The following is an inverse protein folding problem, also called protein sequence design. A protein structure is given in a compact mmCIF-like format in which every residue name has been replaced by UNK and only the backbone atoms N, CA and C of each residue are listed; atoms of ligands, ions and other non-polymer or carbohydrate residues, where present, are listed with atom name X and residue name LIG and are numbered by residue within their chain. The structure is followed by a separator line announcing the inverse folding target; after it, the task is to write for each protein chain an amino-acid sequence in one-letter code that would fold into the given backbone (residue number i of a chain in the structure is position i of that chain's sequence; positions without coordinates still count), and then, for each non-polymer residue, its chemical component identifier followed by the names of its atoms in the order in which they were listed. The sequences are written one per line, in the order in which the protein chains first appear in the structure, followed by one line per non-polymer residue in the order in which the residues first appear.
data_IF_859186984002
#
_entry.id   IF_859186984002
#
_cell.length_a   1.000
_cell.length_b   1.000
_cell.length_c   1.000
_cell.angle_alpha   90.00
_cell.angle_beta   90.00
_cell.angle_gamma   90.00
#
_symmetry.space_group_name_H-M   'P 1'
#
loop_
_entity.id
_entity.type
_entity.pdbx_description
1 polymer ?
#
# COMPACT_ATOMS: atom_id res chain seq x y z
N UNK A 1 -9.98 -28.51 -65.51
CA UNK A 1 -9.89 -27.51 -64.58
C UNK A 1 -10.27 -28.11 -63.58
N UNK A 2 -10.78 -29.15 -62.83
CA UNK A 2 -10.98 -29.25 -61.33
C UNK A 2 -9.46 -29.76 -60.26
N UNK A 3 -8.91 -30.42 -61.04
CA UNK A 3 -8.05 -31.11 -60.58
C UNK A 3 -6.49 -29.77 -60.59
N UNK A 4 -6.54 -28.08 -61.55
CA UNK A 4 -5.92 -27.34 -61.32
C UNK A 4 -5.96 -26.70 -59.88
N UNK A 5 -7.79 -26.68 -59.81
CA UNK A 5 -8.22 -25.94 -58.23
C UNK A 5 -7.89 -27.19 -57.02
N UNK A 6 -7.86 -27.97 -57.65
CA UNK A 6 -7.17 -28.97 -56.24
C UNK A 6 -5.69 -28.88 -56.19
N UNK A 7 -4.87 -28.83 -56.68
CA UNK A 7 -3.50 -28.20 -57.06
C UNK A 7 -3.14 -27.02 -56.31
N UNK A 8 -4.39 -25.66 -56.41
CA UNK A 8 -3.94 -24.62 -56.30
C UNK A 8 -4.36 -24.25 -54.69
N UNK A 9 -5.26 -25.19 -54.71
CA UNK A 9 -6.05 -25.54 -52.59
C UNK A 9 -4.34 -25.66 -52.10
N UNK A 10 -4.08 -26.85 -52.63
CA UNK A 10 -2.58 -27.54 -51.70
C UNK A 10 -1.66 -26.56 -51.92
N UNK A 11 -1.53 -25.92 -52.85
CA UNK A 11 -0.37 -24.55 -53.00
C UNK A 11 -0.61 -23.70 -51.77
N UNK A 12 -1.80 -23.57 -51.55
CA UNK A 12 -2.54 -22.51 -50.32
C UNK A 12 -2.39 -23.03 -49.03
N UNK A 13 -2.90 -24.01 -48.66
CA UNK A 13 -2.41 -25.06 -47.70
C UNK A 13 -0.86 -24.89 -47.41
N UNK A 14 -0.24 -25.37 -47.52
CA UNK A 14 1.43 -25.34 -48.03
C UNK A 14 1.61 -23.79 -47.40
N UNK A 15 1.46 -22.33 -48.46
CA UNK A 15 1.65 -21.48 -48.28
C UNK A 15 1.30 -20.68 -46.17
N UNK A 16 0.02 -21.50 -46.18
CA UNK A 16 -0.65 -20.73 -44.73
C UNK A 16 0.28 -21.78 -43.85
N UNK A 17 0.43 -23.10 -43.89
CA UNK A 17 1.87 -23.60 -42.87
C UNK A 17 2.61 -22.89 -42.93
N UNK A 18 3.55 -22.11 -44.04
CA UNK A 18 4.74 -21.66 -43.77
C UNK A 18 4.51 -20.50 -43.39
N UNK A 19 3.71 -19.58 -43.24
CA UNK A 19 3.21 -18.43 -43.08
C UNK A 19 3.14 -18.86 -41.70
N UNK A 20 2.58 -19.82 -41.28
CA UNK A 20 2.00 -19.52 -39.70
C UNK A 20 3.44 -19.46 -38.37
N UNK A 21 3.98 -20.60 -38.45
CA UNK A 21 5.64 -19.95 -37.74
C UNK A 21 6.56 -18.42 -38.07
N UNK A 22 6.01 -17.92 -39.06
CA UNK A 22 6.77 -16.61 -39.47
C UNK A 22 5.73 -15.37 -38.51
N UNK A 23 4.40 -16.10 -38.15
CA UNK A 23 3.56 -15.06 -37.27
C UNK A 23 3.68 -15.06 -36.15
N UNK A 24 3.87 -16.37 -35.40
CA UNK A 24 4.10 -17.07 -34.80
C UNK A 24 5.51 -16.32 -34.17
N UNK A 25 6.49 -16.33 -34.57
CA UNK A 25 7.69 -15.47 -34.17
C UNK A 25 7.35 -14.19 -34.25
N UNK A 26 6.78 -13.32 -35.24
CA UNK A 26 6.47 -12.13 -34.89
C UNK A 26 5.52 -11.80 -33.70
N UNK A 27 4.55 -12.48 -33.37
CA UNK A 27 3.70 -12.78 -32.02
C UNK A 27 4.46 -12.82 -30.98
N UNK A 28 5.52 -13.60 -30.64
CA UNK A 28 6.55 -13.73 -29.54
C UNK A 28 7.25 -12.84 -29.28
N UNK A 29 8.19 -12.36 -30.62
CA UNK A 29 8.66 -10.81 -30.41
C UNK A 29 8.11 -9.57 -30.01
N UNK A 30 6.83 -10.15 -30.07
CA UNK A 30 6.10 -8.65 -30.26
C UNK A 30 5.60 -8.34 -28.26
N UNK A 31 5.36 -9.80 -28.40
CA UNK A 31 4.98 -9.89 -26.30
C UNK A 31 6.73 -9.94 -25.71
N UNK A 32 7.75 -10.03 -25.81
CA UNK A 32 8.66 -9.94 -25.53
C UNK A 32 8.99 -8.52 -25.34
N UNK A 33 8.82 -7.49 -26.12
CA UNK A 33 9.10 -5.99 -26.67
C UNK A 33 7.85 -5.48 -25.53
N UNK A 34 7.01 -6.01 -25.46
CA UNK A 34 5.85 -5.24 -24.49
C UNK A 34 6.20 -5.48 -23.62
N UNK A 35 6.84 -6.50 -22.74
CA UNK A 35 7.23 -7.18 -21.18
C UNK A 35 7.93 -6.64 -21.10
N UNK A 36 9.08 -5.74 -22.06
CA UNK A 36 10.51 -4.83 -21.34
C UNK A 36 10.10 -3.92 -21.63
N UNK A 37 9.26 -3.20 -22.35
CA UNK A 37 8.60 -1.87 -22.48
C UNK A 37 8.09 -1.50 -20.85
N UNK A 38 6.53 -2.27 -20.80
CA UNK A 38 5.99 -2.46 -19.77
C UNK A 38 7.12 -2.53 -18.15
N UNK A 39 8.46 -3.32 -18.22
CA UNK A 39 8.93 -3.06 -16.75
C UNK A 39 9.82 -1.71 -16.93
N UNK A 40 10.34 -0.97 -18.27
CA UNK A 40 11.13 -0.15 -18.10
C UNK A 40 10.08 1.25 -17.75
N UNK A 41 8.89 1.23 -17.89
CA UNK A 41 7.75 2.37 -17.42
C UNK A 41 7.71 1.92 -15.88
N UNK A 42 7.27 0.84 -15.35
CA UNK A 42 7.29 0.60 -14.44
C UNK A 42 7.93 0.73 -13.04
N UNK A 43 9.22 0.87 -13.90
CA UNK A 43 10.59 1.24 -12.90
C UNK A 43 10.78 3.32 -13.02
N UNK A 44 10.24 3.55 -14.29
CA UNK A 44 10.37 4.86 -14.40
C UNK A 44 9.32 5.37 -13.45
N UNK A 45 7.96 4.79 -13.06
CA UNK A 45 7.29 5.05 -12.35
C UNK A 45 7.39 4.77 -10.70
N UNK A 46 7.86 4.00 -10.88
CA UNK A 46 8.56 3.57 -9.20
C UNK A 46 9.58 4.90 -8.81
N UNK A 47 10.66 4.94 -9.21
CA UNK A 47 11.80 5.75 -9.41
C UNK A 47 10.48 7.45 -9.10
N UNK A 48 10.15 7.76 -10.00
CA UNK A 48 9.23 8.85 -9.79
C UNK A 48 8.35 8.84 -9.11
N UNK A 49 8.38 8.04 -8.05
CA UNK A 49 6.98 8.02 -7.12
C UNK A 49 8.00 8.03 -5.92
N UNK A 50 8.97 7.45 -5.71
CA UNK A 50 10.00 6.78 -4.58
C UNK A 50 10.17 8.06 -3.16
N UNK A 51 10.21 9.20 -4.12
CA UNK A 51 10.33 10.16 -3.00
C UNK A 51 9.48 10.31 -2.44
N UNK A 52 8.19 10.79 -3.13
CA UNK A 52 6.58 10.61 -2.58
C UNK A 52 6.33 9.62 -1.70
N UNK A 53 6.76 8.32 -1.63
CA UNK A 53 6.65 7.26 -1.02
C UNK A 53 7.27 7.13 0.23
N UNK A 54 8.83 7.71 0.02
CA UNK A 54 9.56 8.02 1.25
C UNK A 54 9.33 8.89 2.33
N UNK A 55 8.57 10.09 2.08
CA UNK A 55 8.36 10.72 2.33
C UNK A 55 7.15 11.02 3.13
N UNK A 56 6.03 10.10 2.79
CA UNK A 56 4.58 9.58 3.35
C UNK A 56 5.04 8.89 4.04
N UNK A 57 5.82 7.64 4.15
CA UNK A 57 6.43 6.97 5.14
C UNK A 57 6.80 7.40 6.34
N UNK A 58 7.93 8.67 6.42
CA UNK A 58 8.47 9.16 7.03
C UNK A 58 7.45 10.11 7.67
N UNK A 59 6.64 10.47 7.23
CA UNK A 59 5.58 11.54 7.79
C UNK A 59 4.34 10.47 8.80
N UNK A 60 4.37 9.23 7.91
CA UNK A 60 3.25 8.06 9.20
C UNK A 60 3.99 7.85 10.16
N UNK A 61 5.60 7.66 10.15
CA UNK A 61 6.92 7.26 11.38
C UNK A 61 6.40 8.10 12.24
N UNK A 62 7.14 9.70 12.06
CA UNK A 62 6.51 10.85 12.92
C UNK A 62 5.28 10.53 14.06
N UNK A 63 3.89 10.47 12.72
CA UNK A 63 2.49 10.16 13.49
C UNK A 63 2.53 9.31 14.57
N UNK A 64 3.02 8.16 14.25
CA UNK A 64 3.01 6.88 15.10
C UNK A 64 3.90 6.83 16.23
N UNK A 65 4.99 8.09 16.05
CA UNK A 65 5.91 8.07 17.07
C UNK A 65 5.43 9.13 18.87
N UNK A 66 4.64 10.07 17.65
CA UNK A 66 3.89 11.07 18.13
C UNK A 66 2.50 10.27 18.93
N UNK A 67 1.84 9.43 18.82
CA UNK A 67 0.89 8.59 19.14
C UNK A 67 1.52 8.00 20.23
N UNK A 68 2.42 7.16 20.19
CA UNK A 68 3.32 6.53 20.70
C UNK A 68 3.11 7.63 22.16
N UNK A 69 4.06 8.44 22.33
CA UNK A 69 4.24 9.55 23.05
C UNK A 69 2.54 9.87 23.90
N UNK A 70 1.79 10.23 22.85
CA UNK A 70 0.30 10.67 23.87
C UNK A 70 0.15 9.97 24.76
N UNK A 71 -0.14 8.53 24.18
CA UNK A 71 -0.42 7.12 24.85
C UNK A 71 0.34 7.20 26.42
N UNK A 72 1.64 7.51 25.98
CA UNK A 72 2.38 7.18 27.58
C UNK A 72 2.68 8.26 28.55
N UNK A 73 2.66 9.50 27.96
CA UNK A 73 2.41 10.69 28.60
C UNK A 73 1.06 10.96 29.27
N UNK A 74 -0.25 10.41 28.47
CA UNK A 74 -1.57 9.94 29.52
C UNK A 74 -1.44 9.62 30.26
N UNK A 75 -0.72 8.10 30.03
CA UNK A 75 -0.42 6.75 31.10
C UNK A 75 0.16 6.82 32.17
N UNK A 76 1.07 7.62 32.43
CA UNK A 76 1.80 8.10 33.18
C UNK A 76 1.63 9.35 34.25
N UNK A 77 0.26 9.71 33.60
CA UNK A 77 -0.46 11.44 34.18
C UNK A 77 -1.36 10.66 34.93
N UNK A 78 -1.95 9.64 34.60
CA UNK A 78 -3.09 8.76 35.58
C UNK A 78 -2.57 8.05 36.64
N UNK A 79 -0.94 7.08 36.58
CA UNK A 79 -0.59 6.95 37.43
C UNK A 79 -0.12 7.83 38.56
N UNK A 80 -0.55 8.61 38.42
CA UNK A 80 0.25 10.13 39.10
C UNK A 80 -0.69 10.87 39.87
N UNK A 81 -2.22 10.78 39.31
CA UNK A 81 -3.38 11.62 39.99
C UNK A 81 -4.27 10.94 40.47
N UNK A 82 -4.83 9.76 40.85
CA UNK A 82 -5.81 8.93 41.30
C UNK A 82 -6.96 9.19 40.62
N UNK A 83 -7.03 10.51 40.09
CA UNK A 83 -8.24 11.11 39.14
C UNK A 83 -8.25 10.70 37.83
N UNK A 84 -9.38 9.82 37.63
CA UNK A 84 -9.48 9.22 36.02
C UNK A 84 -10.27 10.17 35.18
N UNK A 85 -9.46 11.68 34.81
CA UNK A 85 -9.93 12.30 33.83
C UNK A 85 -9.02 12.39 33.01
N UNK A 86 -8.91 12.18 31.52
CA UNK A 86 -8.39 12.79 30.28
C UNK A 86 -7.87 14.19 30.46
N UNK A 87 -6.15 14.18 29.86
CA UNK A 87 -5.71 15.63 29.60
C UNK A 87 -6.41 16.33 28.76
N UNK A 88 -6.31 17.89 28.30
CA UNK A 88 -7.08 18.19 27.37
C UNK A 88 -5.92 18.01 26.14
N UNK A 89 -4.06 17.54 26.45
CA UNK A 89 -3.82 17.54 25.18
C UNK A 89 -4.12 15.90 24.34
N UNK A 90 -4.40 14.87 25.41
CA UNK A 90 -5.18 13.91 24.35
C UNK A 90 -6.52 13.45 23.78
N UNK A 91 -7.35 14.90 24.20
CA UNK A 91 -8.53 14.75 23.22
C UNK A 91 -7.89 15.66 22.27
N UNK A 92 -6.97 17.07 22.49
CA UNK A 92 -6.91 17.54 20.84
C UNK A 92 -6.09 17.19 20.31
N UNK A 93 -4.98 15.55 20.50
CA UNK A 93 -4.14 14.96 19.54
C UNK A 93 -5.48 14.04 18.90
N UNK A 94 -5.98 13.16 19.48
CA UNK A 94 -7.65 12.46 18.96
C UNK A 94 -7.89 13.39 18.00
N UNK A 95 -8.35 14.52 18.03
CA UNK A 95 -9.22 15.73 17.21
C UNK A 95 -8.34 15.75 16.25
N UNK A 96 -7.07 16.62 16.08
CA UNK A 96 -6.11 16.72 15.05
C UNK A 96 -5.28 15.31 14.01
N UNK A 97 -5.67 14.61 14.47
CA UNK A 97 -5.81 13.14 14.03
C UNK A 97 -6.46 12.91 12.95
N UNK A 98 -7.57 12.88 13.48
CA UNK A 98 -9.11 12.41 13.11
C UNK A 98 -9.24 12.90 11.59
N UNK A 99 -8.21 14.25 11.78
CA UNK A 99 -8.68 14.98 10.20
C UNK A 99 -7.51 14.52 9.14
N UNK A 100 -6.18 13.83 9.37
CA UNK A 100 -5.01 13.39 8.80
C UNK A 100 -5.76 11.82 7.55
N UNK A 101 -6.29 12.16 6.78
CA UNK A 101 -6.86 11.10 5.92
C UNK A 101 -6.16 10.07 5.67
N UNK A 102 -4.63 9.97 5.73
CA UNK A 102 -3.80 8.53 5.97
C UNK A 102 -3.79 7.90 6.98
N UNK A 103 -4.34 8.64 8.16
CA UNK A 103 -3.47 8.26 9.73
C UNK A 103 -4.96 6.97 9.58
N UNK A 104 -4.32 6.13 10.79
CA UNK A 104 -4.95 4.41 10.83
C UNK A 104 -6.24 4.75 11.41
N UNK A 105 -7.34 4.50 10.75
CA UNK A 105 -8.77 4.65 11.55
C UNK A 105 -8.60 3.69 12.65
N UNK A 106 -8.63 2.98 12.79
CA UNK A 106 -7.86 1.77 13.45
C UNK A 106 -7.78 2.49 15.22
N UNK A 107 -6.65 3.15 14.70
CA UNK A 107 -5.65 3.78 16.41
C UNK A 107 -6.71 5.07 16.36
N UNK A 108 -7.02 5.72 16.02
CA UNK A 108 -8.55 6.61 16.14
C UNK A 108 -9.73 6.20 16.82
N UNK A 109 -10.25 5.02 16.32
CA UNK A 109 -11.17 4.21 16.82
C UNK A 109 -10.81 3.93 18.92
N UNK A 110 -9.44 3.92 18.63
CA UNK A 110 -8.73 3.18 20.38
C UNK A 110 -8.93 4.68 21.03
N UNK A 111 -8.45 5.96 20.43
CA UNK A 111 -8.46 6.82 21.20
C UNK A 111 -9.69 7.36 21.54
N UNK A 112 -10.50 7.07 20.70
CA UNK A 112 -12.38 7.20 20.87
C UNK A 112 -12.85 6.19 21.95
N UNK A 113 -12.33 5.08 22.20
CA UNK A 113 -12.63 4.53 23.30
C UNK A 113 -12.15 4.78 24.56
N UNK A 114 -11.45 5.46 24.52
CA UNK A 114 -10.25 5.52 25.94
C UNK A 114 -11.20 7.03 26.45
N UNK A 115 -11.48 7.58 25.32
CA UNK A 115 -11.97 9.39 25.68
C UNK A 115 -13.51 8.92 26.16
N UNK A 116 -14.55 7.46 25.66
CA UNK A 116 -15.41 6.86 26.01
C UNK A 116 -15.79 6.13 27.54
N UNK A 117 -14.05 6.39 27.65
CA UNK A 117 -14.16 5.44 29.47
C UNK A 117 -13.40 4.30 29.43
N UNK A 118 -13.17 3.59 28.19
CA UNK A 118 -12.17 2.64 28.57
C UNK A 118 -10.57 3.13 29.46
N UNK A 119 -9.79 1.95 29.59
CA UNK A 119 -8.70 1.76 30.09
C UNK A 119 -7.45 2.25 29.11
N UNK A 120 -6.79 3.55 29.23
CA UNK A 120 -5.19 4.11 28.67
C UNK A 120 -4.54 3.14 28.57
N UNK A 121 -4.46 2.02 29.37
CA UNK A 121 -3.83 0.89 29.57
C UNK A 121 -3.66 0.02 28.54
N UNK A 122 -5.04 -0.39 27.93
CA UNK A 122 -5.17 -1.43 26.80
C UNK A 122 -4.65 -0.74 25.53
N UNK A 123 -4.52 0.43 25.79
CA UNK A 123 -3.19 1.28 24.58
C UNK A 123 -2.09 1.24 24.56
N UNK A 124 -1.67 1.41 25.76
CA UNK A 124 -0.03 1.57 26.04
C UNK A 124 0.48 0.14 25.97
N UNK A 125 -0.45 -0.78 26.40
CA UNK A 125 0.12 -2.26 26.53
C UNK A 125 0.52 -3.08 25.05
N UNK A 126 -0.10 -2.30 24.15
CA UNK A 126 -0.47 -2.68 22.87
C UNK A 126 0.85 -1.84 21.68
N UNK A 127 1.10 -0.30 22.39
CA UNK A 127 2.00 0.22 21.98
C UNK A 127 3.21 -0.19 20.97
N UNK A 128 4.29 -1.58 21.23
CA UNK A 128 4.72 -2.20 20.74
C UNK A 128 4.27 -2.66 19.23
N UNK A 129 3.42 -3.17 19.04
CA UNK A 129 2.49 -4.20 18.49
C UNK A 129 2.01 -3.23 17.29
N UNK A 130 1.51 -1.85 17.40
CA UNK A 130 1.07 -0.78 17.17
C UNK A 130 1.82 -0.56 16.24
N UNK A 131 3.47 0.12 16.94
CA UNK A 131 4.69 0.42 16.09
C UNK A 131 5.08 -0.30 14.98
N UNK A 132 5.18 -1.60 15.59
CA UNK A 132 5.74 -2.78 14.77
C UNK A 132 4.81 -2.63 13.49
N UNK A 133 3.64 -2.81 13.80
CA UNK A 133 2.00 -2.78 12.40
C UNK A 133 2.28 -1.63 11.58
N UNK A 134 2.33 -0.40 11.84
CA UNK A 134 2.28 0.66 10.88
C UNK A 134 3.62 1.58 10.73
N UNK A 135 4.90 1.71 11.69
CA UNK A 135 5.81 2.00 11.04
C UNK A 135 6.26 0.99 9.70
N UNK A 136 7.07 2.11 8.94
CA UNK A 136 7.98 1.51 7.90
C UNK A 136 9.27 1.61 8.10
N UNK A 137 10.08 0.80 7.91
CA UNK A 137 11.48 0.70 7.60
C UNK A 137 12.09 1.46 6.63
#
# INVERSE_FOLDING_TARGET
MIEQLKSKLKELEIKKRELQPKIDKIEEKKNEEIQELNKKYDHMIQDANIEVIEFEQKIMNDLIDLFSKVIMDEFEQKRSTSEYSLTDNFKEFKDKVSEIDFFPKALVERLDKVIDGDLIENVAYDLQKIETKYKKL
#
